data_IF_123276339603
#
_entry.id   IF_123276339603
#
_cell.length_a   1.000
_cell.length_b   1.000
_cell.length_c   1.000
_cell.angle_alpha   90.00
_cell.angle_beta   90.00
_cell.angle_gamma   90.00
#
_symmetry.space_group_name_H-M   'P 1'
#
loop_
_entity.id
_entity.type
_entity.pdbx_description
1 polymer ?
#
# COMPACT_ATOMS: atom_id res chain seq x y z
N UNK A 1 18.77 -32.76 -18.60
CA UNK A 1 19.15 -31.28 -18.48
C UNK A 1 18.41 -30.41 -17.44
N UNK A 2 18.94 -29.69 -16.59
CA UNK A 2 18.24 -29.33 -16.06
C UNK A 2 18.71 -27.64 -15.62
N UNK A 3 17.91 -26.92 -16.27
CA UNK A 3 18.03 -25.33 -16.28
C UNK A 3 17.97 -24.63 -14.70
N UNK A 4 18.46 -23.84 -14.74
CA UNK A 4 18.15 -23.05 -13.36
C UNK A 4 18.73 -21.31 -14.20
N UNK A 5 17.60 -20.48 -13.63
CA UNK A 5 17.46 -19.24 -13.95
C UNK A 5 17.98 -18.66 -12.71
N UNK A 6 18.50 -17.31 -12.91
CA UNK A 6 18.75 -16.54 -12.00
C UNK A 6 18.41 -14.87 -12.25
N UNK A 7 18.01 -14.37 -11.56
CA UNK A 7 17.84 -12.81 -11.47
C UNK A 7 18.60 -11.90 -11.15
N UNK A 8 19.35 -11.57 -11.81
CA UNK A 8 20.35 -10.63 -11.59
C UNK A 8 19.66 -9.05 -11.09
N UNK A 9 18.88 -8.22 -11.34
CA UNK A 9 18.35 -6.91 -10.78
C UNK A 9 16.92 -7.38 -10.37
N UNK A 10 16.32 -6.38 -9.29
CA UNK A 10 15.19 -6.64 -9.29
C UNK A 10 14.33 -5.66 -10.25
N UNK A 11 13.15 -5.79 -10.87
CA UNK A 11 12.18 -5.53 -11.82
C UNK A 11 11.05 -5.33 -11.31
N UNK A 12 9.50 -4.57 -11.54
CA UNK A 12 8.56 -4.03 -11.34
C UNK A 12 7.52 -4.49 -12.49
N UNK A 13 6.96 -5.33 -12.21
CA UNK A 13 5.41 -5.44 -13.59
C UNK A 13 5.45 -7.16 -13.90
N UNK A 14 4.77 -7.32 -14.93
CA UNK A 14 4.03 -8.53 -15.24
C UNK A 14 4.94 -8.92 -15.71
N UNK A 15 5.22 -10.17 -16.01
CA UNK A 15 5.63 -11.02 -16.77
C UNK A 15 6.56 -11.06 -18.10
N UNK A 16 7.95 -11.39 -17.65
CA UNK A 16 8.62 -11.30 -19.43
C UNK A 16 8.79 -12.48 -19.59
N UNK A 17 8.27 -13.01 -20.71
CA UNK A 17 8.34 -14.28 -21.35
C UNK A 17 9.85 -14.14 -21.91
N UNK A 18 10.71 -14.96 -21.53
CA UNK A 18 11.70 -15.41 -22.26
C UNK A 18 11.59 -16.00 -23.30
N UNK A 19 11.91 -16.05 -24.42
CA UNK A 19 12.03 -16.47 -25.67
C UNK A 19 12.98 -16.51 -26.87
N UNK A 20 14.05 -17.21 -26.19
CA UNK A 20 15.25 -17.33 -26.36
C UNK A 20 16.22 -18.65 -26.74
N UNK A 21 17.19 -18.74 -27.51
CA UNK A 21 17.71 -19.79 -27.75
C UNK A 21 18.69 -19.41 -26.41
N UNK A 22 18.86 -21.03 -25.81
CA UNK A 22 19.47 -20.90 -24.50
C UNK A 22 20.48 -22.08 -24.45
N UNK A 23 20.64 -23.43 -25.58
CA UNK A 23 21.55 -23.96 -26.23
C UNK A 23 21.30 -24.38 -27.11
N UNK A 24 22.71 -24.87 -27.89
CA UNK A 24 22.91 -25.88 -29.43
C UNK A 24 23.60 -27.36 -28.90
N UNK A 25 23.05 -27.89 -29.82
CA UNK A 25 23.44 -29.44 -29.61
C UNK A 25 24.34 -29.70 -30.97
N UNK A 26 25.80 -29.94 -30.45
CA UNK A 26 26.31 -31.03 -31.39
C UNK A 26 27.11 -32.07 -31.66
N UNK A 27 26.74 -32.77 -32.78
CA UNK A 27 27.30 -34.04 -32.78
C UNK A 27 27.76 -34.17 -33.63
N UNK A 28 29.64 -34.75 -33.24
CA UNK A 28 30.92 -35.23 -33.65
C UNK A 28 31.36 -36.44 -33.82
N UNK A 29 31.37 -37.17 -35.18
CA UNK A 29 31.55 -38.33 -35.53
C UNK A 29 33.31 -38.70 -35.79
N UNK A 30 33.92 -37.64 -35.95
CA UNK A 30 35.44 -37.99 -35.70
C UNK A 30 36.48 -37.72 -36.80
N UNK A 31 37.15 -36.90 -37.44
CA UNK A 31 38.07 -36.92 -37.95
C UNK A 31 39.15 -35.67 -37.91
N UNK A 32 40.23 -35.35 -37.49
CA UNK A 32 40.99 -34.87 -36.87
C UNK A 32 40.81 -33.19 -37.71
N UNK A 33 40.89 -32.09 -37.08
CA UNK A 33 40.85 -31.00 -38.10
C UNK A 33 39.56 -30.76 -39.00
N UNK A 34 38.72 -30.82 -38.39
CA UNK A 34 36.99 -30.81 -38.54
C UNK A 34 36.14 -30.33 -37.66
N UNK A 35 35.79 -28.86 -37.69
CA UNK A 35 35.00 -28.16 -36.86
C UNK A 35 33.62 -28.55 -36.18
N UNK A 36 32.67 -28.17 -35.47
CA UNK A 36 31.48 -28.98 -35.03
C UNK A 36 30.25 -28.76 -36.22
N UNK A 37 30.52 -28.06 -37.51
CA UNK A 37 29.73 -27.91 -38.03
C UNK A 37 28.34 -27.15 -37.64
N UNK A 38 26.97 -27.47 -38.23
CA UNK A 38 25.88 -26.67 -37.86
C UNK A 38 25.21 -27.44 -36.76
N UNK A 39 24.46 -27.18 -36.17
CA UNK A 39 24.20 -27.55 -35.22
C UNK A 39 22.87 -28.66 -35.02
N UNK A 40 22.82 -30.10 -34.66
CA UNK A 40 22.21 -30.47 -34.55
C UNK A 40 20.59 -30.33 -34.34
N UNK A 41 19.97 -29.51 -33.08
CA UNK A 41 19.43 -28.89 -32.59
C UNK A 41 19.87 -27.81 -31.59
N UNK A 42 18.46 -26.74 -31.68
CA UNK A 42 18.49 -25.41 -30.96
C UNK A 42 17.18 -25.91 -30.16
N UNK A 43 17.59 -25.23 -28.67
CA UNK A 43 16.48 -25.35 -27.02
C UNK A 43 16.61 -23.87 -27.43
N UNK A 44 15.21 -23.78 -27.81
CA UNK A 44 15.07 -22.50 -26.77
C UNK A 44 13.68 -22.43 -25.64
N UNK A 45 14.15 -21.52 -25.01
CA UNK A 45 13.48 -21.46 -23.56
C UNK A 45 12.44 -20.48 -24.01
N UNK A 46 11.24 -20.63 -23.61
CA UNK A 46 9.49 -20.43 -23.16
C UNK A 46 8.98 -20.34 -21.59
N UNK A 47 10.10 -19.14 -20.91
CA UNK A 47 9.54 -18.95 -19.73
C UNK A 47 8.65 -17.90 -19.71
N UNK A 48 7.75 -17.64 -18.37
CA UNK A 48 7.02 -16.90 -17.73
C UNK A 48 7.52 -17.01 -16.53
N UNK A 49 8.17 -15.55 -16.52
CA UNK A 49 8.33 -14.99 -14.89
C UNK A 49 7.90 -14.00 -13.88
N UNK A 50 7.22 -14.37 -13.08
CA UNK A 50 5.77 -13.42 -12.29
C UNK A 50 6.64 -13.31 -10.94
N UNK A 51 6.87 -11.95 -10.32
CA UNK A 51 7.43 -11.62 -9.38
C UNK A 51 5.83 -11.09 -8.46
N UNK A 52 5.90 -11.08 -7.16
CA UNK A 52 4.58 -11.07 -6.17
C UNK A 52 5.15 -9.66 -5.32
N UNK A 53 4.47 -8.64 -6.06
CA UNK A 53 5.04 -7.28 -5.23
C UNK A 53 4.33 -7.48 -4.22
N UNK A 54 4.83 -6.74 -2.98
CA UNK A 54 4.31 -6.75 -1.20
C UNK A 54 4.68 -5.43 -0.61
N UNK A 55 4.32 -5.06 -0.39
CA UNK A 55 4.33 -3.70 1.07
C UNK A 55 3.83 -4.43 2.28
N UNK A 56 4.29 -3.83 3.40
CA UNK A 56 3.69 -4.23 4.67
C UNK A 56 3.99 -3.00 5.22
N UNK A 57 2.55 -2.26 5.84
CA UNK A 57 2.36 -0.94 6.32
C UNK A 57 2.63 -1.14 8.18
N UNK A 58 3.62 -0.31 8.49
CA UNK A 58 3.68 0.00 9.84
C UNK A 58 4.40 -2.02 10.70
N UNK A 59 4.89 -2.25 10.21
CA UNK A 59 5.60 -4.00 10.44
C UNK A 59 4.03 -4.85 10.91
N UNK A 60 3.07 -4.32 9.85
CA UNK A 60 1.72 -5.16 10.33
C UNK A 60 1.03 -5.08 11.21
N UNK A 61 1.65 -3.94 11.65
CA UNK A 61 0.82 -3.72 13.27
C UNK A 61 -0.52 -2.59 13.12
N UNK A 62 -1.63 -2.25 14.23
CA UNK A 62 -2.24 -1.28 14.08
C UNK A 62 -2.21 -0.35 14.51
N UNK A 63 -2.32 0.72 13.32
CA UNK A 63 -2.11 2.39 13.71
C UNK A 63 -3.74 2.65 14.84
N UNK A 64 -3.27 2.87 15.87
CA UNK A 64 -4.07 3.44 16.87
C UNK A 64 -4.24 4.73 17.54
N UNK A 65 -5.34 5.34 16.73
CA UNK A 65 -5.54 6.44 17.66
C UNK A 65 -6.26 6.75 18.83
N UNK A 66 -6.19 7.09 19.72
CA UNK A 66 -6.45 6.90 20.72
C UNK A 66 -6.84 8.39 21.76
N UNK A 67 -8.23 8.74 21.34
CA UNK A 67 -8.63 10.15 21.24
C UNK A 67 -8.56 10.60 23.36
N UNK A 68 -8.83 9.53 23.89
CA UNK A 68 -9.40 9.99 25.39
C UNK A 68 -10.60 9.64 25.57
N UNK A 69 -10.71 10.71 26.95
CA UNK A 69 -12.36 11.11 27.14
C UNK A 69 -12.34 12.22 26.30
N UNK A 70 -14.21 12.76 25.44
CA UNK A 70 -14.31 13.23 25.41
C UNK A 70 -15.27 13.73 26.00
N UNK A 71 -16.25 14.72 25.98
CA UNK A 71 -17.69 15.61 26.37
C UNK A 71 -18.60 15.12 25.63
N UNK A 72 -19.66 14.65 25.40
CA UNK A 72 -20.64 13.92 24.40
C UNK A 72 -21.57 15.19 23.75
N UNK A 73 -21.64 16.09 24.77
CA UNK A 73 -22.36 17.83 24.37
C UNK A 73 -21.13 18.71 23.62
N UNK A 74 -20.00 18.07 23.37
CA UNK A 74 -19.13 18.96 22.60
C UNK A 74 -19.23 18.38 21.15
N UNK A 75 -20.04 17.73 20.68
CA UNK A 75 -20.27 17.16 19.66
C UNK A 75 -21.21 17.80 18.96
N UNK A 76 -22.18 17.72 20.12
CA UNK A 76 -23.54 18.42 19.48
C UNK A 76 -23.68 19.87 19.18
N UNK A 77 -22.25 20.61 20.09
CA UNK A 77 -21.92 22.08 19.88
C UNK A 77 -21.20 22.47 19.03
N UNK A 78 -20.40 21.23 18.53
CA UNK A 78 -19.71 21.56 16.98
C UNK A 78 -20.69 21.48 15.82
N UNK A 79 -21.52 20.67 15.92
CA UNK A 79 -22.32 20.83 14.41
C UNK A 79 -21.85 20.02 13.58
N UNK A 80 -22.66 19.42 12.40
CA UNK A 80 -22.57 18.32 11.77
C UNK A 80 -20.98 18.92 10.79
N UNK A 81 -20.53 17.89 10.78
CA UNK A 81 -19.17 17.90 9.87
C UNK A 81 -18.20 18.47 10.95
N UNK A 82 -17.97 18.98 12.09
CA UNK A 82 -17.39 20.01 12.46
C UNK A 82 -16.23 18.90 13.58
N UNK A 83 -15.30 19.39 14.16
CA UNK A 83 -14.39 18.99 15.07
C UNK A 83 -14.87 19.38 16.69
N UNK A 84 -14.93 18.67 17.37
CA UNK A 84 -15.63 18.80 19.07
C UNK A 84 -14.02 19.99 19.11
N UNK A 85 -14.61 21.02 20.23
CA UNK A 85 -13.48 22.01 20.21
C UNK A 85 -12.11 21.95 21.54
N UNK A 86 -12.51 20.85 21.96
CA UNK A 86 -11.85 20.20 22.87
C UNK A 86 -11.62 18.74 22.92
N UNK A 87 -11.51 18.47 21.52
CA UNK A 87 -10.79 16.90 20.73
C UNK A 87 -9.52 17.78 20.56
N UNK A 88 -8.68 16.64 20.60
CA UNK A 88 -6.79 16.64 20.26
C UNK A 88 -7.37 16.17 18.87
N UNK A 89 -6.39 16.69 17.90
CA UNK A 89 -5.81 16.46 16.93
C UNK A 89 -4.35 15.61 17.13
N UNK A 90 -4.32 14.01 16.97
CA UNK A 90 -3.23 13.31 17.02
C UNK A 90 -2.82 13.05 15.68
N UNK A 91 -0.88 13.33 15.86
CA UNK A 91 -0.36 12.60 14.36
C UNK A 91 0.48 11.43 14.70
N UNK A 92 0.70 10.51 14.18
CA UNK A 92 0.79 9.42 14.12
C UNK A 92 2.15 9.38 12.65
N UNK A 93 3.30 8.86 12.73
CA UNK A 93 3.80 8.29 11.90
C UNK A 93 4.10 7.16 11.16
N UNK A 94 3.33 6.07 10.19
CA UNK A 94 3.55 4.54 9.80
C UNK A 94 4.93 4.54 8.77
N UNK A 95 5.42 3.77 9.26
CA UNK A 95 6.62 3.08 8.18
C UNK A 95 5.71 2.11 7.28
N UNK A 96 6.20 2.61 5.95
CA UNK A 96 6.01 1.57 4.53
C UNK A 96 7.37 1.17 4.70
N UNK A 97 6.72 -0.37 3.87
CA UNK A 97 8.25 -1.20 3.69
C UNK A 97 7.81 -2.03 2.64
N UNK A 98 8.39 -2.27 1.54
CA UNK A 98 8.36 -3.20 0.44
C UNK A 98 9.32 -3.80 0.11
N UNK A 99 8.58 -5.50 -0.41
CA UNK A 99 9.74 -6.29 -1.26
C UNK A 99 9.70 -6.13 -2.97
N UNK A 100 10.59 -6.07 -3.58
CA UNK A 100 10.67 -6.16 -5.08
C UNK A 100 10.25 -5.14 -5.36
N UNK A 101 10.14 -4.07 -5.31
CA UNK A 101 9.79 -2.68 -5.53
C UNK A 101 11.24 -2.04 -5.89
N UNK A 102 11.34 -1.11 -7.18
CA UNK A 102 12.22 -0.24 -7.27
C UNK A 102 12.14 0.97 -6.82
N UNK A 103 13.44 1.13 -5.85
CA UNK A 103 13.60 2.47 -4.95
C UNK A 103 13.46 3.89 -6.02
N UNK A 104 12.80 4.53 -5.73
CA UNK A 104 12.24 5.78 -6.35
C UNK A 104 11.03 5.65 -7.13
N UNK A 105 9.88 4.32 -7.05
CA UNK A 105 8.61 4.38 -7.35
C UNK A 105 7.70 5.00 -6.82
N UNK A 106 6.74 6.06 -7.75
CA UNK A 106 5.62 6.61 -6.72
C UNK A 106 4.75 5.32 -6.31
N UNK A 107 4.26 5.83 -5.03
CA UNK A 107 3.12 4.81 -4.48
C UNK A 107 2.47 6.17 -3.90
N UNK A 108 0.89 5.05 -3.93
CA UNK A 108 -0.23 6.09 -3.29
C UNK A 108 -0.92 5.45 -1.86
N UNK A 109 -0.84 5.83 -1.12
CA UNK A 109 -1.75 5.45 0.13
C UNK A 109 -3.24 6.35 0.25
N UNK A 110 -4.02 5.43 0.25
CA UNK A 110 -5.53 6.34 0.76
C UNK A 110 -6.04 4.89 1.46
N UNK A 111 -7.44 5.39 1.91
CA UNK A 111 -8.49 5.10 3.05
C UNK A 111 -9.28 3.94 2.48
N UNK A 112 -9.68 3.10 3.01
CA UNK A 112 -11.31 2.26 2.82
C UNK A 112 -11.81 1.71 4.29
N UNK A 113 -12.71 2.20 4.23
CA UNK A 113 -13.65 2.00 5.63
C UNK A 113 -15.57 1.54 4.98
N UNK A 114 -15.74 0.85 6.03
CA UNK A 114 -17.35 0.22 5.73
C UNK A 114 -18.28 0.88 5.84
N UNK A 115 -17.88 1.91 7.21
CA UNK A 115 -18.81 2.72 7.60
C UNK A 115 -18.31 4.58 7.13
N UNK A 116 -18.94 5.13 6.64
CA UNK A 116 -18.86 6.79 6.13
C UNK A 116 -19.47 7.39 6.02
N UNK A 117 -19.34 8.81 6.29
CA UNK A 117 -19.63 10.10 5.87
C UNK A 117 -19.10 11.24 5.52
N UNK A 118 -18.87 11.55 4.09
CA UNK A 118 -18.21 12.72 3.62
C UNK A 118 -16.61 12.24 3.69
N UNK A 119 -15.93 12.90 4.40
CA UNK A 119 -14.51 12.38 5.04
C UNK A 119 -14.63 11.63 6.12
N UNK A 120 -15.37 11.33 7.24
CA UNK A 120 -15.37 10.94 8.39
C UNK A 120 -15.51 9.56 7.99
N UNK A 121 -14.79 8.51 8.71
CA UNK A 121 -14.92 7.22 9.02
C UNK A 121 -16.04 6.47 10.54
N UNK A 122 -17.04 6.30 10.22
CA UNK A 122 -17.93 6.16 11.49
C UNK A 122 -18.27 5.14 12.06
N UNK A 123 -18.48 5.74 13.46
CA UNK A 123 -17.80 4.86 14.19
C UNK A 123 -19.13 3.70 14.35
N UNK A 124 -19.18 2.99 15.63
CA UNK A 124 -20.39 2.07 16.12
C UNK A 124 -20.93 3.38 16.82
N UNK A 125 -20.84 4.09 17.39
CA UNK A 125 -21.91 5.48 17.26
C UNK A 125 -22.46 6.73 15.83
N UNK A 126 -23.19 6.39 15.44
CA UNK A 126 -23.50 7.17 14.13
C UNK A 126 -23.08 8.63 14.40
N UNK A 127 -23.21 9.11 15.65
CA UNK A 127 -22.99 10.58 16.06
C UNK A 127 -21.64 11.07 15.87
N UNK A 128 -20.99 9.88 16.04
CA UNK A 128 -19.32 9.93 15.93
C UNK A 128 -18.33 9.53 15.11
N UNK A 129 -17.71 10.23 14.26
CA UNK A 129 -16.79 9.85 13.27
C UNK A 129 -14.95 10.55 13.59
N UNK A 130 -14.74 9.53 12.77
CA UNK A 130 -13.03 10.02 12.69
C UNK A 130 -12.54 10.75 11.38
N UNK A 131 -11.93 11.47 11.01
CA UNK A 131 -11.19 11.90 10.16
C UNK A 131 -9.51 11.08 9.93
N UNK A 132 -9.45 11.40 8.94
CA UNK A 132 -8.05 11.16 8.90
C UNK A 132 -7.62 11.42 7.56
N UNK A 133 -6.06 12.85 7.46
CA UNK A 133 -5.66 13.07 6.96
C UNK A 133 -4.10 13.54 6.90
N UNK A 134 -3.69 14.13 5.90
CA UNK A 134 -2.06 14.28 5.72
C UNK A 134 -1.45 15.27 6.59
N UNK A 135 -0.54 15.05 6.52
CA UNK A 135 0.79 16.00 7.62
C UNK A 135 0.00 17.59 7.29
N UNK A 136 -0.86 18.02 6.02
CA UNK A 136 -0.94 19.26 5.98
C UNK A 136 -2.28 19.49 6.48
N UNK A 137 -2.67 18.78 7.47
CA UNK A 137 -4.20 18.42 7.49
C UNK A 137 -5.29 17.95 6.47
N UNK A 138 -5.05 17.85 5.33
CA UNK A 138 -5.85 17.82 4.20
C UNK A 138 -6.42 16.02 4.45
N UNK A 139 -8.38 16.11 4.20
CA UNK A 139 -8.78 14.70 4.52
C UNK A 139 -8.49 13.49 3.20
N UNK A 140 -8.24 12.90 4.15
CA UNK A 140 -8.30 11.21 3.32
C UNK A 140 -9.95 10.83 2.77
N UNK A 141 -10.62 11.04 1.65
CA UNK A 141 -11.82 10.65 1.27
C UNK A 141 -11.83 9.54 1.44
N UNK A 142 -12.83 8.16 2.60
CA UNK A 142 -13.06 6.71 2.48
C UNK A 142 -13.07 6.29 1.19
N UNK A 143 -12.90 5.53 0.69
CA UNK A 143 -13.17 4.52 -0.57
C UNK A 143 -13.44 5.44 -2.01
N UNK A 144 -12.66 6.52 -1.92
CA UNK A 144 -12.37 7.29 -3.27
C UNK A 144 -10.89 7.41 -3.79
N UNK A 145 -11.00 6.76 -4.62
CA UNK A 145 -9.69 6.53 -5.81
C UNK A 145 -9.13 7.96 -6.31
N UNK A 146 -9.24 8.83 -5.71
CA UNK A 146 -8.34 9.98 -5.80
C UNK A 146 -8.42 10.66 -5.04
N UNK A 147 -9.02 10.53 -3.64
CA UNK A 147 -8.30 10.75 -2.41
C UNK A 147 -6.96 10.13 -1.72
N UNK A 148 -6.02 10.65 -2.28
CA UNK A 148 -4.40 9.62 -1.73
C UNK A 148 -3.30 10.80 -1.44
N UNK A 149 -2.21 9.80 -0.90
CA UNK A 149 -1.22 10.12 -0.20
C UNK A 149 -0.26 10.12 -1.13
N UNK A 150 0.06 10.63 -2.42
CA UNK A 150 1.36 10.02 -3.12
C UNK A 150 2.65 10.24 -2.00
N UNK A 151 3.45 9.18 -2.45
CA UNK A 151 4.52 8.79 -1.53
C UNK A 151 5.77 8.02 -2.61
N UNK A 152 7.00 8.10 -1.92
CA UNK A 152 8.24 6.97 -3.08
C UNK A 152 9.21 6.62 -1.92
N UNK A 153 9.64 5.60 -1.85
CA UNK A 153 10.85 4.77 -1.42
C UNK A 153 11.74 5.14 -1.67
N UNK A 154 12.44 5.37 -0.55
CA UNK A 154 13.86 5.34 -0.40
C UNK A 154 14.64 4.26 -1.32
N UNK A 155 16.31 4.26 -1.33
CA UNK A 155 17.40 2.84 -2.05
C UNK A 155 17.03 2.05 -0.73
N UNK A 156 15.98 1.83 -0.03
CA UNK A 156 16.56 0.60 1.14
C UNK A 156 14.54 0.14 0.92
N UNK A 157 13.50 0.68 -0.20
CA UNK A 157 12.35 0.24 -0.37
C UNK A 157 12.06 0.71 0.57
N UNK A 158 11.85 1.82 1.52
CA UNK A 158 11.32 2.29 2.76
C UNK A 158 10.38 3.53 2.66
N UNK A 159 9.67 4.10 3.35
CA UNK A 159 9.14 5.34 3.01
C UNK A 159 8.51 5.17 4.60
N UNK A 160 8.47 6.72 5.09
CA UNK A 160 7.42 7.10 6.45
C UNK A 160 6.84 8.08 5.69
N UNK A 161 4.91 8.08 6.65
CA UNK A 161 4.24 9.08 5.92
C UNK A 161 3.73 9.52 7.58
N UNK A 162 3.64 10.58 7.73
CA UNK A 162 2.94 11.14 8.79
C UNK A 162 1.09 11.42 8.16
N UNK A 163 0.64 10.97 9.38
CA UNK A 163 -0.93 10.94 9.50
C UNK A 163 -1.74 12.14 10.65
N UNK A 164 -2.39 12.48 10.53
CA UNK A 164 -3.27 13.45 11.48
C UNK A 164 -4.39 12.92 11.63
N UNK A 165 -5.26 12.34 12.35
CA UNK A 165 -6.49 12.38 13.12
C UNK A 165 -7.29 12.98 13.80
N UNK A 166 -8.59 12.96 13.98
CA UNK A 166 -9.33 14.10 15.07
C UNK A 166 -10.81 13.29 14.72
N UNK A 167 -11.75 13.83 15.53
CA UNK A 167 -13.10 12.68 16.16
C UNK A 167 -13.84 14.18 15.22
N UNK A 168 -14.63 13.74 14.49
CA UNK A 168 -15.87 14.89 14.17
C UNK A 168 -17.38 14.37 14.64
N UNK A 169 -17.91 15.52 14.95
CA UNK A 169 -19.73 15.45 15.06
C UNK A 169 -20.35 14.81 13.75
N UNK A 170 -20.95 13.59 13.30
CA UNK A 170 -21.53 12.98 11.69
C UNK A 170 -22.43 13.52 11.81
N UNK A 171 -23.15 14.06 12.74
CA UNK A 171 -24.91 14.07 12.31
C UNK A 171 -25.14 15.16 12.93
N UNK A 172 -24.04 16.19 13.95
CA UNK A 172 -24.48 17.47 14.76
C UNK A 172 -25.70 17.05 15.88
N UNK A 173 -25.73 15.73 16.65
CA UNK A 173 -26.86 15.49 17.50
C UNK A 173 -25.88 14.92 18.88
N UNK A 174 -26.05 15.34 19.50
CA UNK A 174 -25.19 14.83 21.02
C UNK A 174 -25.08 13.27 20.96
N UNK A 175 -23.91 12.48 20.78
CA UNK A 175 -24.08 11.15 20.87
C UNK A 175 -24.52 10.69 22.31
N UNK A 176 -24.58 9.35 22.40
CA UNK A 176 -24.93 8.26 23.69
C UNK A 176 -23.44 8.25 24.42
N UNK A 177 -23.21 8.49 25.67
CA UNK A 177 -22.34 8.08 26.32
C UNK A 177 -22.33 6.74 26.39
N UNK A 178 -20.53 6.36 25.90
CA UNK A 178 -19.90 5.52 25.92
C UNK A 178 -18.34 5.29 24.68
N UNK A 179 -17.80 4.17 25.85
CA UNK A 179 -16.61 4.16 24.42
C UNK A 179 -17.59 3.68 22.97
N UNK A 180 -16.59 4.57 22.07
CA UNK A 180 -16.85 4.52 20.93
C UNK A 180 -15.19 3.61 19.77
N UNK A 181 -15.72 2.87 18.72
CA UNK A 181 -14.73 2.81 17.88
C UNK A 181 -15.26 2.67 16.57
N UNK A 182 -14.10 3.12 15.89
CA UNK A 182 -14.12 3.21 14.22
C UNK A 182 -12.81 2.46 13.21
N UNK A 183 -13.08 1.63 12.63
CA UNK A 183 -11.98 0.55 11.60
C UNK A 183 -12.06 1.49 10.12
N UNK A 184 -10.49 1.48 10.07
CA UNK A 184 -10.31 2.07 8.94
C UNK A 184 -9.14 1.39 7.67
N UNK A 185 -9.02 0.80 6.82
CA UNK A 185 -8.35 0.21 6.29
C UNK A 185 -6.82 1.39 5.04
N UNK A 186 -6.03 1.24 5.65
CA UNK A 186 -5.14 2.03 4.67
C UNK A 186 -4.80 1.24 3.74
N UNK A 187 -4.56 1.27 2.70
CA UNK A 187 -4.04 0.64 1.44
C UNK A 187 -3.20 1.58 0.50
N UNK A 188 -1.73 0.76 0.06
CA UNK A 188 -0.90 0.86 -0.86
C UNK A 188 -1.21 0.33 -1.99
N UNK A 189 -1.49 1.54 -3.07
CA UNK A 189 -1.64 1.23 -4.60
C UNK A 189 -0.42 1.60 -5.43
N UNK A 190 0.39 0.87 -6.60
CA UNK A 190 1.34 1.04 -7.08
C UNK A 190 1.17 1.93 -8.82
N UNK A 191 1.86 2.98 -8.78
CA UNK A 191 1.34 3.43 -9.84
C UNK A 191 2.51 2.98 -11.34
#
# INVERSE_FOLDING_TARGET
>A
MNIKLRIKKKFVGPSFIVNEPIAYVYGNQGGPGLGPGQPLAQINLNATMTVPQSCTINAGTVVEFNFGNISAQSFAVAGAGQKPSNANTLEKSIGIACNDISAQTTMTLRLEASNVSGNAVVSDNPDVGFILANSAGTPLTPNNTHSVIPFRLDDSSRANISLESWPVSVTGNQPAAGPVTAIGYLRVDFQ
#
